data_IF_579509892395
#
_entry.id   IF_579509892395
#
_cell.length_a   1.000
_cell.length_b   1.000
_cell.length_c   1.000
_cell.angle_alpha   90.00
_cell.angle_beta   90.00
_cell.angle_gamma   90.00
#
_symmetry.space_group_name_H-M   'P 1'
#
loop_
_entity.id
_entity.type
_entity.pdbx_description
1 polymer ?
#
# COMPACT_ATOMS: atom_id res chain seq x y z
N UNK A 1 -2.18 4.45 -28.20
CA UNK A 1 -1.05 4.90 -26.70
C UNK A 1 -0.51 2.90 -26.83
N UNK A 2 0.63 3.52 -26.82
CA UNK A 2 1.52 2.18 -26.67
C UNK A 2 1.77 2.50 -25.52
N UNK A 3 2.40 0.78 -24.44
CA UNK A 3 2.68 0.77 -23.27
C UNK A 3 3.87 1.75 -22.88
N UNK A 4 4.68 1.85 -24.31
CA UNK A 4 5.45 3.40 -23.76
C UNK A 4 4.79 4.75 -23.51
N UNK A 5 4.11 4.86 -24.16
CA UNK A 5 3.13 6.39 -23.37
C UNK A 5 2.01 6.31 -21.95
N UNK A 6 2.10 5.18 -21.68
CA UNK A 6 1.79 5.01 -20.10
C UNK A 6 3.02 4.90 -19.41
N UNK A 7 4.05 4.87 -19.63
CA UNK A 7 5.25 4.80 -18.37
C UNK A 7 5.68 5.94 -18.54
N UNK A 8 5.64 6.98 -19.38
CA UNK A 8 6.34 8.36 -18.49
C UNK A 8 5.20 8.96 -17.85
N UNK A 9 3.80 9.09 -18.22
CA UNK A 9 3.08 9.70 -17.05
C UNK A 9 2.85 8.42 -15.59
N UNK A 10 3.36 7.68 -15.59
CA UNK A 10 3.56 6.57 -14.35
C UNK A 10 4.73 7.25 -13.73
N UNK A 11 6.48 7.74 -14.22
CA UNK A 11 7.17 8.05 -13.60
C UNK A 11 7.16 9.86 -13.18
N UNK A 12 6.46 9.70 -13.69
CA UNK A 12 6.03 11.73 -13.47
C UNK A 12 5.45 11.21 -11.88
N UNK A 13 4.40 10.51 -11.95
CA UNK A 13 3.47 10.29 -10.68
C UNK A 13 4.44 10.08 -9.53
N UNK A 14 5.52 8.77 -9.74
CA UNK A 14 6.58 8.79 -9.27
C UNK A 14 7.23 9.24 -8.37
N UNK A 15 7.67 10.21 -9.49
CA UNK A 15 8.55 11.28 -8.92
C UNK A 15 7.93 12.02 -7.78
N UNK A 16 6.56 12.74 -8.32
CA UNK A 16 6.11 13.35 -7.59
C UNK A 16 5.87 12.66 -5.83
N UNK A 17 5.26 11.46 -6.28
CA UNK A 17 4.54 10.77 -4.76
C UNK A 17 6.08 10.97 -4.10
N UNK A 18 7.27 10.89 -4.80
CA UNK A 18 8.44 10.76 -3.61
C UNK A 18 8.71 12.10 -3.02
N UNK A 19 8.42 12.99 -3.13
CA UNK A 19 8.22 14.38 -2.64
C UNK A 19 7.11 14.09 -1.02
N UNK A 20 6.34 13.05 -0.90
CA UNK A 20 5.69 12.87 0.34
C UNK A 20 6.19 11.95 1.06
N UNK A 21 6.53 12.32 1.83
CA UNK A 21 7.42 11.07 2.92
C UNK A 21 5.95 10.36 3.87
N UNK A 22 4.76 11.08 3.97
CA UNK A 22 3.57 10.54 4.78
C UNK A 22 2.90 9.67 3.96
N UNK A 23 2.94 9.50 2.67
CA UNK A 23 1.84 8.54 1.31
C UNK A 23 2.80 7.54 0.58
N UNK A 24 2.58 6.57 0.98
CA UNK A 24 2.95 5.62 0.19
C UNK A 24 2.50 5.55 -1.18
N UNK A 25 3.48 5.54 -3.15
CA UNK A 25 2.48 5.29 -3.35
C UNK A 25 2.96 4.32 -4.60
N UNK A 26 1.93 3.20 -5.06
CA UNK A 26 2.66 2.14 -6.02
C UNK A 26 1.47 1.37 -7.02
N UNK A 27 2.01 0.68 -8.56
CA UNK A 27 1.74 0.68 -9.13
C UNK A 27 2.15 -1.01 -9.40
N UNK A 28 1.04 -2.11 -9.39
CA UNK A 28 1.78 -3.14 -9.80
C UNK A 28 0.98 -4.20 -10.64
N UNK A 29 1.20 -4.99 -11.43
CA UNK A 29 0.85 -5.11 -12.71
C UNK A 29 -0.06 -6.27 -12.11
N UNK A 30 -0.83 -7.31 -13.58
CA UNK A 30 -2.25 -8.08 -12.94
C UNK A 30 -1.44 -9.58 -12.29
N UNK A 31 -0.36 -9.31 -12.25
CA UNK A 31 0.18 -10.71 -11.43
C UNK A 31 0.81 -9.84 -10.05
N UNK A 32 0.40 -8.45 -9.53
CA UNK A 32 0.56 -8.45 -8.33
C UNK A 32 1.65 -7.92 -8.10
N UNK A 33 2.75 -7.76 -8.88
CA UNK A 33 3.99 -7.23 -9.20
C UNK A 33 3.97 -6.05 -8.84
N UNK A 34 5.18 -5.00 -8.03
CA UNK A 34 5.60 -3.98 -8.30
C UNK A 34 6.27 -3.38 -9.66
N UNK A 35 5.97 -2.50 -10.58
CA UNK A 35 6.02 -1.98 -11.38
C UNK A 35 6.68 -0.87 -11.42
N UNK A 36 6.00 0.62 -9.86
CA UNK A 36 6.15 1.18 -9.56
C UNK A 36 6.19 1.97 -8.27
N UNK A 37 6.70 2.16 -7.52
CA UNK A 37 6.65 3.19 -5.76
C UNK A 37 7.22 4.42 -6.27
N UNK A 38 7.04 5.05 -4.97
CA UNK A 38 7.79 6.07 -4.32
C UNK A 38 9.24 6.25 -3.06
N UNK A 39 9.80 6.19 -2.79
CA UNK A 39 10.88 6.60 -2.09
C UNK A 39 10.32 6.61 -0.61
N UNK A 40 8.97 6.65 -0.26
CA UNK A 40 8.33 6.42 1.10
C UNK A 40 8.25 5.23 1.11
N UNK A 41 8.10 4.12 0.09
CA UNK A 41 8.09 2.70 0.19
C UNK A 41 8.91 1.77 0.48
N UNK A 42 10.28 3.09 -0.57
CA UNK A 42 11.47 1.98 -0.41
C UNK A 42 12.00 2.30 0.91
N UNK A 43 11.83 3.44 1.70
CA UNK A 43 12.40 3.51 2.99
C UNK A 43 11.88 2.74 4.20
N UNK A 44 10.26 2.34 4.20
CA UNK A 44 9.14 1.59 5.12
C UNK A 44 10.17 0.36 4.64
N UNK A 45 10.48 -0.33 3.84
CA UNK A 45 10.95 -1.66 4.03
C UNK A 45 12.46 -1.89 4.18
N UNK A 46 13.09 -0.89 4.35
CA UNK A 46 14.47 -0.28 4.88
C UNK A 46 15.18 -0.30 3.51
N UNK A 47 14.73 -0.72 2.57
CA UNK A 47 15.25 -0.79 1.63
C UNK A 47 16.32 0.39 0.95
N UNK A 48 17.18 0.59 -0.14
CA UNK A 48 18.07 1.66 -0.24
C UNK A 48 17.64 1.92 -1.58
N UNK A 49 17.42 1.04 -2.61
CA UNK A 49 16.64 1.41 -4.16
C UNK A 49 15.73 0.84 -4.74
N UNK A 50 14.88 1.34 -5.53
CA UNK A 50 13.39 1.12 -5.72
C UNK A 50 13.56 -0.48 -6.58
N UNK A 51 14.71 -0.42 -7.31
CA UNK A 51 15.15 -1.76 -8.26
C UNK A 51 15.21 -3.25 -6.81
N UNK A 52 15.32 -3.06 -5.68
CA UNK A 52 14.62 -4.24 -4.36
C UNK A 52 13.80 -4.01 -4.46
N UNK A 53 12.72 -3.76 -4.96
CA UNK A 53 11.10 -4.12 -4.76
C UNK A 53 10.36 -4.03 -6.09
N UNK A 54 10.86 -3.33 -7.08
CA UNK A 54 10.46 -3.72 -8.51
C UNK A 54 10.39 -4.95 -9.03
N UNK A 55 8.99 -5.76 -9.82
CA UNK A 55 9.02 -6.94 -9.84
C UNK A 55 8.80 -7.86 -8.96
N UNK A 56 8.61 -7.64 -7.46
CA UNK A 56 8.18 -8.45 -6.76
C UNK A 56 6.74 -8.30 -6.02
N UNK A 57 6.46 -9.26 -5.78
CA UNK A 57 4.95 -9.19 -4.64
C UNK A 57 5.15 -9.06 -3.45
N UNK A 58 4.30 -8.29 -2.69
CA UNK A 58 3.97 -7.87 -1.23
C UNK A 58 4.29 -8.94 -0.75
N UNK A 59 4.52 -10.75 -0.97
CA UNK A 59 5.07 -11.57 -0.07
C UNK A 59 6.10 -11.52 -0.13
N UNK A 60 7.43 -11.03 -1.10
CA UNK A 60 8.44 -11.41 -1.01
C UNK A 60 8.73 -10.12 -0.53
N UNK A 61 8.39 -8.68 -0.28
CA UNK A 61 8.73 -7.29 0.02
C UNK A 61 8.32 -7.27 1.94
N UNK A 62 7.21 -7.14 2.19
CA UNK A 62 6.32 -7.31 3.19
C UNK A 62 6.75 -8.67 4.16
N UNK A 63 6.73 -8.85 5.65
CA UNK A 63 6.62 -9.63 6.62
C UNK A 63 4.95 -9.98 6.62
N UNK A 64 4.71 -11.46 7.06
CA UNK A 64 3.90 -11.55 6.81
C UNK A 64 3.12 -11.48 8.48
N UNK A 65 1.94 -11.75 8.40
CA UNK A 65 0.88 -11.17 7.68
C UNK A 65 0.48 -10.15 6.80
N UNK A 66 0.85 -9.19 6.79
CA UNK A 66 0.97 -7.74 5.93
C UNK A 66 1.19 -8.33 4.37
N UNK A 67 1.92 -9.36 3.90
CA UNK A 67 2.20 -9.29 2.58
C UNK A 67 0.87 -10.30 2.16
N UNK A 68 0.47 -11.17 2.82
CA UNK A 68 -0.44 -12.00 2.63
C UNK A 68 -1.57 -10.96 2.18
N UNK A 69 -2.14 -9.75 3.37
CA UNK A 69 -3.35 -9.51 3.24
C UNK A 69 -3.49 -8.60 2.11
N UNK A 70 -2.44 -7.86 1.81
CA UNK A 70 -2.02 -7.06 0.71
C UNK A 70 -2.52 -7.80 -0.43
N UNK A 71 -1.75 -8.96 -0.50
CA UNK A 71 -2.09 -9.64 -1.48
C UNK A 71 -3.70 -10.38 -2.01
N UNK A 72 -4.31 -10.33 -1.30
CA UNK A 72 -5.54 -10.81 -0.95
C UNK A 72 -6.38 -9.47 -1.75
N UNK A 73 -6.27 -8.28 -0.90
CA UNK A 73 -6.84 -6.95 -0.88
C UNK A 73 -5.85 -6.90 -2.66
N UNK A 74 -5.13 -6.76 -3.24
CA UNK A 74 -4.99 -6.67 -4.82
C UNK A 74 -5.27 -7.68 -5.73
N UNK A 75 -5.78 -8.80 -5.03
CA UNK A 75 -6.91 -9.70 -5.96
C UNK A 75 -7.85 -9.14 -6.03
N UNK A 76 -8.88 -8.68 -5.19
CA UNK A 76 -10.00 -7.82 -5.29
C UNK A 76 -9.74 -6.74 -6.08
N UNK A 77 -8.98 -5.91 -6.14
CA UNK A 77 -8.75 -4.88 -7.03
C UNK A 77 -9.11 -5.01 -8.25
N UNK A 78 -7.97 -6.15 -8.56
CA UNK A 78 -8.20 -7.13 -10.17
C UNK A 78 -9.27 -7.72 -10.43
N UNK A 79 -10.14 -7.60 -9.37
CA UNK A 79 -11.62 -8.19 -9.63
C UNK A 79 -12.11 -6.89 -9.98
N UNK A 80 -12.01 -5.94 -10.16
CA UNK A 80 -12.66 -4.31 -10.55
C UNK A 80 -13.43 -3.89 -9.14
N UNK A 81 -13.20 -4.71 -7.97
CA UNK A 81 -13.41 -3.63 -6.69
C UNK A 81 -12.32 -2.53 -5.96
N UNK A 82 -13.18 -1.68 -5.39
CA UNK A 82 -12.44 -0.30 -5.44
C UNK A 82 -11.93 -0.15 -4.14
N UNK A 83 -10.79 0.58 -3.63
CA UNK A 83 -10.92 -0.23 -1.90
C UNK A 83 -10.40 1.83 -1.98
N UNK A 84 -11.08 2.46 -0.89
CA UNK A 84 -11.45 3.97 0.02
C UNK A 84 -11.51 3.81 0.85
N UNK A 85 -10.85 4.88 1.46
CA UNK A 85 -10.45 4.86 2.81
C UNK A 85 -10.54 3.54 3.96
N UNK A 86 -10.15 2.81 3.27
CA UNK A 86 -9.49 1.35 4.14
C UNK A 86 -8.36 1.86 5.19
N UNK A 87 -9.10 1.69 6.44
CA UNK A 87 -8.13 1.44 7.29
C UNK A 87 -6.98 0.31 7.33
N UNK A 88 -5.77 0.24 7.65
CA UNK A 88 -4.92 -0.65 7.19
C UNK A 88 -3.71 -0.41 8.73
N UNK A 89 -2.95 -1.36 8.98
CA UNK A 89 -1.85 -1.24 9.74
C UNK A 89 -0.45 -1.48 8.40
N UNK A 90 0.38 -0.67 8.23
CA UNK A 90 1.38 -0.75 7.49
C UNK A 90 2.80 -0.07 8.43
N UNK A 91 4.03 -0.50 7.77
CA UNK A 91 5.08 -0.33 8.79
C UNK A 91 5.50 1.36 7.93
N UNK A 92 5.85 1.89 9.15
CA UNK A 92 6.76 2.81 9.40
C UNK A 92 8.12 2.77 9.27
N UNK A 93 8.77 3.95 8.72
CA UNK A 93 10.24 3.89 8.50
C UNK A 93 11.32 3.35 9.75
N UNK A 94 10.59 3.54 10.98
CA UNK A 94 10.79 2.24 12.23
C UNK A 94 10.71 1.61 12.78
N UNK A 95 10.38 0.68 11.43
CA UNK A 95 9.57 -0.55 11.25
C UNK A 95 8.68 -1.14 13.11
N UNK A 96 8.32 -0.05 13.34
CA UNK A 96 6.85 -0.40 14.16
C UNK A 96 5.54 -0.14 13.19
N UNK A 97 4.18 -0.58 13.35
CA UNK A 97 3.43 -0.44 12.90
C UNK A 97 2.52 0.82 12.86
N UNK A 98 1.74 1.27 11.84
CA UNK A 98 1.24 2.30 12.18
C UNK A 98 -0.31 2.39 11.28
N UNK A 99 -1.04 3.05 11.55
CA UNK A 99 -2.62 3.41 10.82
C UNK A 99 -1.81 4.08 9.46
N UNK A 100 -2.46 3.56 8.21
CA UNK A 100 -2.73 4.05 7.31
C UNK A 100 -4.40 4.27 6.59
N UNK A 101 -4.55 4.88 5.87
CA UNK A 101 -5.67 4.64 4.77
C UNK A 101 -5.25 4.62 3.55
N UNK A 102 -6.09 3.43 3.15
CA UNK A 102 -5.37 3.05 1.76
C UNK A 102 -6.86 3.11 0.57
N UNK A 103 -6.01 3.65 -0.91
CA UNK A 103 -6.70 3.46 -1.46
C UNK A 103 -6.37 2.98 -2.89
N UNK A 104 -7.00 2.13 -3.33
CA UNK A 104 -6.86 1.41 -4.65
C UNK A 104 -7.96 1.30 -5.75
N UNK A 105 -7.21 1.51 -6.85
CA UNK A 105 -7.69 1.52 -8.43
C UNK A 105 -7.53 0.13 -9.09
N UNK A 106 -7.97 -0.63 -9.79
CA UNK A 106 -8.01 -1.06 -11.12
C UNK A 106 -7.39 -0.15 -11.91
N UNK A 107 -6.30 -0.67 -12.67
CA UNK A 107 -5.52 0.30 -13.80
C UNK A 107 -5.66 -0.33 -14.60
N UNK A 108 -6.73 0.30 -16.02
CA UNK A 108 -6.91 -0.27 -17.00
C UNK A 108 -6.12 0.32 -18.28
N UNK A 109 -5.92 -0.07 -19.41
CA UNK A 109 -5.81 -0.28 -21.08
C UNK A 109 -6.60 -0.76 -21.90
N UNK A 110 -7.34 0.62 -22.77
CA UNK A 110 -8.50 -0.59 -23.85
C UNK A 110 -9.09 -1.15 -23.59
N UNK A 111 -9.50 -0.95 -21.93
CA UNK A 111 -10.87 -1.95 -21.26
C UNK A 111 -10.30 -3.19 -20.55
N UNK A 112 -8.95 -3.20 -20.95
CA UNK A 112 -8.07 -4.65 -20.26
C UNK A 112 -7.75 -4.22 -18.79
N UNK A 113 -7.72 -4.82 -18.09
CA UNK A 113 -7.51 -4.84 -16.58
C UNK A 113 -5.81 -5.01 -16.51
N UNK A 114 -5.08 -3.87 -16.49
CA UNK A 114 -3.40 -4.35 -16.93
C UNK A 114 -2.68 -3.87 -15.19
N UNK A 115 -3.75 -3.56 -13.92
CA UNK A 115 -2.87 -3.78 -13.01
C UNK A 115 -3.74 -3.19 -12.00
N UNK A 116 -3.13 -2.60 -10.77
CA UNK A 116 -3.06 -1.76 -9.42
C UNK A 116 -2.73 -0.50 -9.57
N UNK A 117 -3.30 0.61 -9.29
CA UNK A 117 -2.64 1.52 -8.77
C UNK A 117 -2.73 1.92 -7.23
N UNK A 118 -2.32 2.76 -6.57
CA UNK A 118 -3.07 2.54 -5.33
C UNK A 118 -1.73 3.85 -4.41
N UNK A 119 -2.90 4.44 -3.27
CA UNK A 119 -1.39 5.05 -2.30
C UNK A 119 -2.37 4.64 -1.23
N UNK A 120 -1.18 4.57 -0.02
CA UNK A 120 -1.43 5.11 1.19
C UNK A 120 -1.02 5.94 2.54
N UNK A 121 -1.67 6.56 3.03
CA UNK A 121 -1.92 7.96 3.48
C UNK A 121 -1.85 7.16 5.13
N UNK A 122 -0.44 7.94 5.48
CA UNK A 122 -0.53 7.59 7.30
C UNK A 122 -1.38 8.65 8.35
N UNK A 123 -1.62 8.43 8.89
CA UNK A 123 -2.40 8.88 9.85
C UNK A 123 -1.86 9.37 11.08
N UNK A 124 -0.31 9.18 10.92
CA UNK A 124 0.59 9.34 12.30
C UNK A 124 0.85 8.73 13.21
N UNK A 125 1.68 8.08 14.22
CA UNK A 125 1.84 7.63 15.34
C UNK A 125 0.42 7.60 15.88
N UNK A 126 0.21 6.06 17.06
CA UNK A 126 -0.57 6.77 17.94
C UNK A 126 -0.35 7.68 18.42
N UNK A 127 -0.56 8.68 19.26
CA UNK A 127 -0.60 9.37 20.76
C UNK A 127 -1.25 8.81 21.93
N UNK A 128 -0.40 8.08 22.52
CA UNK A 128 -1.06 7.11 23.58
C UNK A 128 -1.74 7.42 24.53
N UNK A 129 -1.44 9.02 24.40
CA UNK A 129 -2.90 9.99 25.08
C UNK A 129 -3.47 10.12 25.04
N UNK A 130 -4.20 9.77 23.21
CA UNK A 130 -5.56 9.53 23.13
C UNK A 130 -6.12 8.46 23.72
N UNK A 131 -7.48 8.70 24.37
CA UNK A 131 -8.37 7.61 25.28
C UNK A 131 -8.98 6.46 23.95
N UNK A 132 -9.74 7.67 22.95
CA UNK A 132 -9.65 6.68 21.99
C UNK A 132 -8.88 5.77 21.02
N UNK A 133 -7.71 5.97 21.15
CA UNK A 133 -6.33 5.49 20.44
C UNK A 133 -6.09 3.85 21.43
N UNK A 134 -5.76 4.35 22.82
CA UNK A 134 -5.93 3.79 23.78
C UNK A 134 -6.77 2.30 23.65
N UNK A 135 -7.64 2.12 23.25
CA UNK A 135 -8.91 1.49 23.51
C UNK A 135 -8.93 0.51 22.21
N UNK A 136 -8.50 1.53 21.05
CA UNK A 136 -8.49 0.88 19.80
C UNK A 136 -7.02 0.08 19.67
N UNK A 137 -5.63 0.58 20.33
CA UNK A 137 -4.69 -0.55 20.59
C UNK A 137 -4.68 -1.82 21.34
N UNK A 138 -5.78 -1.65 22.43
CA UNK A 138 -6.21 -2.95 23.10
C UNK A 138 -6.59 -3.74 22.19
N UNK A 139 -7.81 -3.46 21.29
CA UNK A 139 -8.45 -3.85 20.96
C UNK A 139 -7.91 -4.86 19.71
N UNK A 140 -6.89 -3.67 18.75
CA UNK A 140 -5.83 -4.60 18.10
C UNK A 140 -4.98 -5.60 18.54
N UNK A 141 -4.41 -5.54 19.37
CA UNK A 141 -3.56 -6.41 20.49
C UNK A 141 -4.31 -7.89 20.66
N UNK A 142 -5.88 -8.05 20.59
CA UNK A 142 -6.21 -8.53 21.38
C UNK A 142 -7.27 -9.62 19.76
N UNK A 143 -6.83 -8.80 18.66
CA UNK A 143 -7.60 -9.39 17.14
C UNK A 143 -6.40 -10.35 16.89
N UNK A 144 -6.82 -11.40 16.38
CA UNK A 144 -6.17 -12.63 15.65
C UNK A 144 -5.40 -11.91 14.30
N UNK A 145 -4.52 -12.68 14.04
CA UNK A 145 -3.30 -12.23 13.27
C UNK A 145 -4.25 -12.10 11.67
N UNK A 146 -4.94 -12.52 11.06
CA UNK A 146 -5.68 -12.79 10.27
C UNK A 146 -6.51 -11.17 9.66
N UNK A 147 -6.71 -10.47 11.36
CA UNK A 147 -7.45 -8.97 10.77
C UNK A 147 -6.90 -8.47 10.61
N UNK A 148 -5.70 -7.84 10.31
CA UNK A 148 -4.67 -7.10 9.29
C UNK A 148 -5.60 -6.59 8.59
N UNK A 149 -6.30 -5.47 8.41
CA UNK A 149 -6.77 -4.79 6.72
C UNK A 149 -7.62 -4.98 6.18
N UNK A 150 -9.06 -5.10 7.03
CA UNK A 150 -10.64 -4.75 6.89
C UNK A 150 -11.09 -3.87 7.09
N UNK A 151 -10.89 -3.19 8.02
CA UNK A 151 -11.91 -2.05 8.62
C UNK A 151 -11.84 -0.88 7.22
N UNK A 152 -13.15 -0.72 7.14
CA UNK A 152 -13.29 0.42 6.71
C UNK A 152 -13.89 1.55 6.89
N UNK A 153 -13.06 2.60 7.35
CA UNK A 153 -13.49 4.01 7.93
C UNK A 153 -15.02 4.57 6.78
N UNK A 154 -16.19 4.68 7.35
CA UNK A 154 -17.44 5.11 6.44
C UNK A 154 -17.15 6.61 6.50
#
# INVERSE_FOLDING_TARGET
MTLMDLNLPALEMQTLFDALPDVVFFIKDSEGRYTHCNLTLVRRLGRKLRSEIIGRSPLEVFPLPLGGSYMMQDRRVLCGELIDNQLEVHLYPNRLPGWCLTFKRPLCEANELIGVVGISRDLGQPDRRHSAFGRFSQVMEHMPANFGGNLRVP
#
